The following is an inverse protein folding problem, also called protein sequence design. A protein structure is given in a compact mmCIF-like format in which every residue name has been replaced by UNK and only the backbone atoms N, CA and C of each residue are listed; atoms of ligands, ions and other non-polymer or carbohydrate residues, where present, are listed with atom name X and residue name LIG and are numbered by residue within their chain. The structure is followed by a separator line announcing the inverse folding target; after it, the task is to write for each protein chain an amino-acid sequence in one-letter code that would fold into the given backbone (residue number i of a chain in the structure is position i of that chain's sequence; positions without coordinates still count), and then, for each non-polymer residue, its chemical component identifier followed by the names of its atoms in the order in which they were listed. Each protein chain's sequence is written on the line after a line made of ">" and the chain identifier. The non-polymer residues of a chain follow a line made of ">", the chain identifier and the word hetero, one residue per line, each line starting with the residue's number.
data_IF_375820548412
#
_entry.id   IF_375820548412
#
_cell.length_a   1.000
_cell.length_b   1.000
_cell.length_c   1.000
_cell.angle_alpha   90.00
_cell.angle_beta   90.00
_cell.angle_gamma   90.00
#
_symmetry.space_group_name_H-M   'P 1'
#
loop_
_entity.id
_entity.type
_entity.pdbx_description
1 polymer ?
#
# COMPACT_ATOMS: atom_id res chain seq x y z
N UNK A 1 0.13 -1.13 -2.02
CA UNK A 1 -0.58 -0.03 -1.33
C UNK A 1 0.18 0.20 0.10
N UNK A 2 0.71 1.86 0.32
CA UNK A 2 1.45 2.34 1.36
C UNK A 2 0.54 3.26 1.87
N UNK A 3 1.13 3.68 2.79
CA UNK A 3 0.32 5.15 3.80
C UNK A 3 0.56 4.39 5.54
N UNK A 4 0.10 5.65 6.17
CA UNK A 4 0.60 5.58 7.21
C UNK A 4 -0.92 4.43 8.08
N UNK A 5 -1.02 3.66 9.21
CA UNK A 5 -1.92 2.99 9.85
C UNK A 5 -3.31 3.61 10.25
N UNK A 6 -4.30 2.79 9.39
CA UNK A 6 -5.75 3.79 9.35
C UNK A 6 -6.01 4.46 7.79
N UNK A 7 -4.91 4.75 7.68
CA UNK A 7 -5.49 5.56 6.28
C UNK A 7 -5.98 4.68 4.92
N UNK A 8 -6.93 3.68 5.61
CA UNK A 8 -7.88 3.03 4.78
C UNK A 8 -7.55 1.93 3.00
N UNK A 9 -6.00 1.84 3.36
CA UNK A 9 -5.67 0.81 2.57
C UNK A 9 -6.60 -0.83 2.46
N UNK A 10 -6.73 -1.17 3.21
CA UNK A 10 -7.54 -2.40 3.46
C UNK A 10 -9.09 -1.84 3.09
N UNK A 11 -9.86 -1.06 3.43
CA UNK A 11 -10.76 -0.65 3.20
C UNK A 11 -11.03 -0.32 1.52
N UNK A 12 -10.23 0.52 0.68
CA UNK A 12 -10.02 0.40 -0.56
C UNK A 12 -10.07 -0.93 -1.59
N UNK A 13 -9.12 -1.79 -0.83
CA UNK A 13 -9.31 -3.32 -1.29
C UNK A 13 -10.52 -3.87 -1.28
N UNK A 14 -10.99 -3.68 0.12
CA UNK A 14 -12.76 -4.02 0.19
C UNK A 14 -13.55 -3.57 -1.10
N UNK A 15 -13.58 -2.50 -0.98
CA UNK A 15 -14.38 -1.60 -2.14
C UNK A 15 -14.23 -2.30 -3.68
N UNK A 16 -13.05 -2.17 -3.77
CA UNK A 16 -12.29 -2.47 -5.10
C UNK A 16 -12.48 -3.98 -5.80
N UNK A 17 -13.02 -4.88 -4.85
CA UNK A 17 -12.60 -6.24 -4.75
C UNK A 17 -14.11 -6.54 -4.78
N UNK A 18 -15.25 -5.88 -3.84
CA UNK A 18 -16.41 -6.58 -3.54
C UNK A 18 -16.19 -7.58 -2.21
N UNK A 19 -15.32 -8.13 -1.87
CA UNK A 19 -14.89 -8.82 -0.72
C UNK A 19 -15.06 -8.08 0.54
N UNK A 20 -14.77 -8.62 1.82
CA UNK A 20 -14.80 -8.34 3.30
C UNK A 20 -13.38 -9.01 3.22
N UNK A 21 -12.74 -8.10 3.43
CA UNK A 21 -11.20 -8.12 3.03
C UNK A 21 -10.76 -8.34 5.29
N UNK A 22 -11.46 -8.25 5.88
CA UNK A 22 -11.62 -7.89 7.41
C UNK A 22 -10.97 -6.43 8.01
N UNK A 23 -11.57 -5.59 7.88
CA UNK A 23 -11.39 -4.09 8.02
C UNK A 23 -11.67 -3.89 9.80
N UNK A 24 -10.40 -4.03 10.14
CA UNK A 24 -10.61 -4.13 11.99
C UNK A 24 -10.37 -2.16 11.80
N UNK A 25 -11.85 -2.07 12.80
CA UNK A 25 -11.72 -0.16 13.00
C UNK A 25 -10.97 0.17 14.09
N UNK A 26 -10.55 -0.69 14.74
CA UNK A 26 -9.35 -0.59 16.11
C UNK A 26 -7.94 -0.35 15.51
N UNK A 27 -7.66 0.70 16.30
CA UNK A 27 -6.23 1.08 16.05
C UNK A 27 -5.10 0.16 16.22
N UNK A 28 -5.36 -0.72 16.19
CA UNK A 28 -4.50 -1.99 16.47
C UNK A 28 -3.92 -2.25 14.45
N UNK A 29 -3.14 -2.38 14.38
CA UNK A 29 -2.78 -3.00 12.87
C UNK A 29 -3.19 -4.02 12.83
N UNK A 30 -4.32 -3.94 11.74
CA UNK A 30 -5.15 -5.47 11.50
C UNK A 30 -4.17 -6.11 10.46
N UNK A 31 -3.46 -5.73 9.75
CA UNK A 31 -2.16 -6.24 8.72
C UNK A 31 -0.72 -5.77 9.82
N UNK A 32 -0.67 -6.96 10.49
CA UNK A 32 0.70 -7.39 10.67
C UNK A 32 1.58 -8.10 9.69
N UNK A 33 1.36 -8.22 8.64
CA UNK A 33 1.68 -9.37 7.18
C UNK A 33 1.05 -8.85 6.33
N UNK A 34 2.09 -8.43 5.17
CA UNK A 34 1.79 -8.42 3.94
C UNK A 34 0.99 -9.40 3.37
N UNK A 35 -0.38 -8.92 2.61
CA UNK A 35 -1.33 -9.82 2.15
C UNK A 35 -1.96 -9.30 0.49
N UNK A 36 -1.58 -10.28 -0.53
CA UNK A 36 -2.23 -10.20 -2.14
C UNK A 36 -4.10 -10.69 -2.30
N UNK A 37 -4.47 -9.55 -3.14
CA UNK A 37 -5.78 -9.84 -3.50
C UNK A 37 -5.70 -10.02 -5.03
N UNK A 38 -6.24 -10.65 -5.59
CA UNK A 38 -6.49 -10.71 -6.87
C UNK A 38 -8.15 -10.06 -7.51
N UNK A 39 -7.63 -8.92 -8.10
CA UNK A 39 -8.96 -8.28 -8.39
C UNK A 39 -9.49 -8.33 -10.06
N UNK A 40 -10.52 -8.43 -10.67
CA UNK A 40 -10.58 -8.61 -12.03
C UNK A 40 -10.56 -7.74 -12.42
N UNK A 41 -9.87 -7.49 -13.72
CA UNK A 41 -9.70 -5.88 -14.32
C UNK A 41 -11.00 -6.52 -15.35
N UNK A 42 -11.58 -5.16 -15.25
CA UNK A 42 -12.99 -4.94 -15.78
C UNK A 42 -12.75 -4.86 -17.83
N UNK A 43 -11.76 -4.34 -17.79
CA UNK A 43 -11.50 -3.60 -19.08
C UNK A 43 -11.28 -4.91 -19.72
N UNK A 44 -10.05 -5.82 -19.15
CA UNK A 44 -9.44 -7.34 -19.91
C UNK A 44 -9.34 -8.16 -18.40
N UNK A 45 -10.18 -9.44 -19.11
CA UNK A 45 -10.56 -10.46 -18.30
C UNK A 45 -9.25 -11.15 -18.27
N UNK A 46 -8.05 -11.13 -19.92
CA UNK A 46 -6.79 -11.93 -19.74
C UNK A 46 -6.18 -11.22 -18.88
N UNK A 47 -6.26 -10.01 -18.05
CA UNK A 47 -5.37 -9.21 -17.32
C UNK A 47 -5.75 -9.80 -15.80
N UNK A 48 -4.94 -10.29 -14.99
CA UNK A 48 -5.04 -9.95 -13.39
C UNK A 48 -4.43 -8.38 -12.71
N UNK A 49 -5.77 -7.81 -11.78
CA UNK A 49 -4.72 -6.96 -11.07
C UNK A 49 -4.41 -7.81 -9.95
N UNK A 50 -3.10 -7.74 -9.54
CA UNK A 50 -2.90 -7.75 -8.38
C UNK A 50 -2.70 -6.82 -6.91
N UNK A 51 -3.77 -6.75 -6.48
CA UNK A 51 -3.29 -5.21 -5.18
C UNK A 51 -2.50 -6.78 -4.00
N UNK A 52 -1.25 -5.73 -3.42
CA UNK A 52 -0.45 -6.40 -2.22
C UNK A 52 -1.02 -5.07 -0.92
N UNK A 53 -1.44 -5.54 0.12
CA UNK A 53 -2.43 -4.53 0.70
C UNK A 53 -0.54 -4.74 1.89
N UNK A 54 -0.30 -3.79 2.59
CA UNK A 54 0.83 -3.72 3.22
C UNK A 54 0.50 -3.34 4.65
N UNK A 55 1.64 -3.48 5.76
CA UNK A 55 1.36 -2.85 6.92
C UNK A 55 1.60 -1.64 6.60
N UNK A 56 0.37 -1.05 7.82
CA UNK A 56 0.90 0.90 7.50
C UNK A 56 1.64 0.97 8.49
N UNK A 57 2.47 2.12 7.90
CA UNK A 57 3.60 3.17 8.89
C UNK A 57 3.05 3.52 10.16
N UNK A 58 3.95 3.62 11.12
CA UNK A 58 3.30 4.39 12.72
C UNK A 58 4.44 5.08 12.89
N UNK A 59 3.86 6.41 13.04
CA UNK A 59 5.19 7.67 13.18
C UNK A 59 6.55 7.47 14.20
N UNK A 60 6.49 6.21 14.61
CA UNK A 60 7.87 5.62 15.02
C UNK A 60 8.92 5.17 13.81
N UNK A 61 9.86 6.20 13.64
CA UNK A 61 10.54 5.81 12.75
C UNK A 61 11.41 4.38 13.16
N UNK A 62 11.74 3.80 13.75
CA UNK A 62 12.15 2.15 13.84
C UNK A 62 10.68 1.47 13.68
N UNK A 63 9.96 1.75 13.39
CA UNK A 63 9.07 0.39 13.37
C UNK A 63 8.60 0.82 11.83
N UNK A 64 8.81 1.91 10.71
CA UNK A 64 8.33 2.89 10.05
C UNK A 64 9.64 1.82 9.34
N UNK A 65 10.98 2.02 9.25
CA UNK A 65 12.26 1.09 8.75
C UNK A 65 11.40 -0.52 8.63
N UNK A 66 11.34 -1.26 9.29
CA UNK A 66 10.98 -2.59 9.99
C UNK A 66 9.57 -3.08 8.76
N UNK A 67 8.93 -2.36 8.81
CA UNK A 67 7.38 -2.15 7.38
C UNK A 67 8.24 -2.12 6.43
N UNK A 68 9.33 -1.11 6.00
CA UNK A 68 9.70 -0.90 4.70
C UNK A 68 10.72 -2.57 4.37
N UNK A 69 11.30 -2.93 5.39
CA UNK A 69 12.46 -4.13 5.14
C UNK A 69 11.35 -5.48 4.60
N UNK A 70 10.34 -5.24 5.50
CA UNK A 70 9.32 -6.70 5.35
C UNK A 70 8.61 -5.71 3.91
N UNK A 71 8.32 -4.98 3.21
CA UNK A 71 8.11 -4.62 1.51
C UNK A 71 9.05 -5.13 0.52
N UNK A 72 10.32 -4.43 0.49
CA UNK A 72 11.33 -4.74 0.14
C UNK A 72 11.59 -6.30 -0.16
N UNK A 73 11.53 -7.21 1.01
CA UNK A 73 11.66 -8.59 0.97
C UNK A 73 10.82 -8.84 -0.05
N UNK A 74 10.10 -8.82 0.55
CA UNK A 74 9.10 -9.14 -0.32
C UNK A 74 8.47 -9.15 -1.59
N UNK A 75 8.85 -7.85 -1.93
CA UNK A 75 8.58 -7.39 -3.35
C UNK A 75 10.16 -8.08 -4.11
N UNK A 76 11.48 -8.67 -3.53
CA UNK A 76 12.46 -9.27 -3.88
C UNK A 76 12.51 -10.37 -4.08
N UNK A 77 11.66 -11.05 -3.40
CA UNK A 77 11.55 -12.59 -3.10
C UNK A 77 9.77 -12.80 -4.55
N UNK A 78 9.53 -12.24 -4.56
CA UNK A 78 8.72 -12.13 -5.66
C UNK A 78 8.85 -11.46 -7.04
N UNK A 79 10.10 -11.07 -7.57
CA UNK A 79 10.79 -10.78 -8.50
C UNK A 79 11.96 -12.01 -8.88
N UNK A 80 12.08 -12.39 -8.08
CA UNK A 80 12.97 -14.01 -8.13
C UNK A 80 12.41 -15.48 -8.82
N UNK A 81 10.87 -15.47 -8.64
CA UNK A 81 10.24 -16.04 -8.92
C UNK A 81 9.79 -16.32 -11.13
N UNK A 82 10.06 -17.49 -11.52
CA UNK A 82 9.86 -17.44 -12.99
C UNK A 82 8.60 -16.94 -13.13
N UNK A 83 7.93 -15.89 -13.78
CA UNK A 83 6.95 -15.10 -13.78
C UNK A 83 6.44 -13.87 -13.72
N UNK A 84 7.76 -13.24 -12.54
CA UNK A 84 7.97 -12.04 -12.62
C UNK A 84 6.77 -11.32 -12.03
N UNK A 85 6.25 -11.01 -10.88
CA UNK A 85 5.28 -10.15 -10.89
C UNK A 85 5.70 -8.60 -10.31
N UNK A 86 5.56 -8.00 -11.32
CA UNK A 86 6.48 -6.74 -11.52
C UNK A 86 5.68 -5.25 -10.95
N UNK A 87 5.78 -4.53 -9.99
CA UNK A 87 4.96 -3.66 -9.62
C UNK A 87 4.79 -2.78 -11.30
N UNK A 88 3.37 -2.51 -10.61
CA UNK A 88 3.09 -1.73 -12.21
C UNK A 88 3.05 0.23 -11.50
N UNK A 89 2.45 0.27 -10.32
CA UNK A 89 2.18 1.41 -9.53
C UNK A 89 2.19 1.18 -8.14
N UNK A 90 2.41 2.36 -7.32
CA UNK A 90 2.13 2.94 -5.60
C UNK A 90 0.64 3.20 -5.90
N UNK A 91 0.25 2.80 -4.54
CA UNK A 91 -0.93 3.97 -4.15
C UNK A 91 -0.46 4.26 -2.83
N UNK A 92 -0.37 5.32 -2.64
CA UNK A 92 -0.22 5.91 -1.56
C UNK A 92 -1.44 6.54 -0.58
N UNK A 93 -1.39 6.18 0.33
CA UNK A 93 -2.85 6.53 1.20
C UNK A 93 -2.48 6.92 2.05
N UNK A 94 -2.78 8.98 1.94
CA UNK A 94 -3.06 9.31 3.33
C UNK A 94 -4.65 10.20 3.89
N UNK A 95 -4.81 10.10 4.81
CA UNK A 95 -6.22 10.54 5.89
C UNK A 95 -5.84 11.95 5.12
N UNK A 96 -7.38 13.10 4.70
CA UNK A 96 -7.32 14.41 4.34
C UNK A 96 -7.58 14.84 5.60
N UNK A 97 -7.57 14.33 6.52
CA UNK A 97 -7.87 15.35 7.88
C UNK A 97 -6.49 15.10 8.65
N UNK A 98 -5.32 14.53 7.90
CA UNK A 98 -4.30 14.33 8.98
C UNK A 98 -3.57 15.64 8.08
N UNK A 99 -2.45 16.30 8.51
CA UNK A 99 -2.05 17.40 8.43
C UNK A 99 -1.29 17.24 7.41
N UNK A 100 0.11 17.85 7.45
CA UNK A 100 1.10 17.68 6.38
C UNK A 100 1.40 16.44 5.75
N UNK A 101 1.68 15.76 4.47
CA UNK A 101 2.38 14.60 4.19
C UNK A 101 3.69 14.44 4.67
N UNK A 102 3.75 13.91 5.65
CA UNK A 102 5.48 14.15 6.32
C UNK A 102 6.27 13.18 4.92
N UNK A 103 7.07 14.58 4.57
CA UNK A 103 7.69 14.38 3.49
C UNK A 103 8.92 13.23 3.19
N UNK A 104 9.30 12.90 4.83
CA UNK A 104 9.90 11.48 5.25
C UNK A 104 9.36 10.34 4.29
N UNK A 105 7.93 10.03 3.83
CA UNK A 105 7.62 9.01 2.93
C UNK A 105 7.87 8.64 1.81
N UNK A 106 8.35 10.19 0.96
CA UNK A 106 8.48 10.10 0.01
C UNK A 106 9.87 10.08 -0.30
N UNK A 107 10.47 10.31 0.65
CA UNK A 107 12.20 10.29 0.37
C UNK A 107 12.40 9.21 0.41
N UNK A 108 11.58 8.08 1.71
CA UNK A 108 11.74 7.22 2.19
C UNK A 108 11.47 5.80 0.85
N UNK A 109 10.72 5.97 -0.27
CA UNK A 109 10.00 5.42 -1.55
C UNK A 109 11.31 5.32 -2.23
N UNK A 110 11.57 6.65 -2.24
CA UNK A 110 12.65 7.43 -3.37
C UNK A 110 14.05 6.38 -3.16
N UNK A 111 14.25 6.09 -1.83
CA UNK A 111 15.97 5.73 -1.34
C UNK A 111 15.85 4.54 -1.49
N UNK A 112 14.50 3.52 -1.65
CA UNK A 112 13.99 1.96 -1.71
C UNK A 112 13.85 1.45 -3.45
N UNK A 113 13.20 2.18 -4.23
CA UNK A 113 12.87 2.25 -5.40
C UNK A 113 13.82 2.88 -6.56
N UNK A 114 14.23 3.86 -6.27
CA UNK A 114 14.83 4.72 -7.01
C UNK A 114 13.69 6.15 -7.31
N UNK A 115 14.46 6.91 -8.06
CA UNK A 115 14.03 8.56 -8.12
C UNK A 115 12.70 8.35 -8.87
N UNK A 116 12.93 7.60 -10.65
CA UNK A 116 12.35 6.92 -11.34
C UNK A 116 11.32 6.25 -10.88
N UNK A 117 11.04 5.54 -9.90
CA UNK A 117 9.61 5.16 -9.04
C UNK A 117 8.89 6.44 -8.63
N UNK A 118 8.94 7.18 -8.22
CA UNK A 118 8.10 8.61 -8.08
C UNK A 118 6.94 8.63 -8.96
N UNK A 119 7.47 8.43 -10.39
CA UNK A 119 6.52 9.06 -11.52
C UNK A 119 5.43 7.47 -11.29
N UNK A 120 5.54 6.19 -11.02
CA UNK A 120 4.21 5.55 -11.00
C UNK A 120 4.28 5.53 -9.43
N UNK A 121 4.04 6.66 -8.53
CA UNK A 121 3.33 7.14 -7.24
C UNK A 121 2.14 7.34 -7.45
N UNK A 122 0.69 7.37 -7.15
CA UNK A 122 -0.02 8.21 -7.08
C UNK A 122 -0.73 8.69 -5.73
N UNK A 123 -1.05 9.58 -5.15
CA UNK A 123 -1.43 9.69 -3.80
C UNK A 123 -3.13 10.02 -3.76
N UNK A 124 -3.86 9.04 -2.71
CA UNK A 124 -5.01 8.75 -2.82
C UNK A 124 -5.32 9.24 -1.07
N UNK A 125 -5.98 10.37 -1.02
CA UNK A 125 -6.48 11.11 0.01
C UNK A 125 -7.97 10.15 0.32
N UNK A 126 -7.89 9.81 1.26
CA UNK A 126 -9.52 9.49 2.44
C UNK A 126 -10.09 9.93 2.98
N UNK A 127 -10.96 9.41 3.97
CA UNK A 127 -11.97 10.32 5.04
C UNK A 127 -12.50 11.78 4.44
N UNK A 128 -12.86 11.70 3.44
CA UNK A 128 -13.62 12.87 3.23
C UNK A 128 -14.77 13.11 3.73
N UNK A 129 -15.05 11.93 4.47
CA UNK A 129 -16.29 12.42 5.28
C UNK A 129 -16.08 12.67 6.58
N UNK A 130 -15.29 12.96 7.14
CA UNK A 130 -14.64 13.58 8.39
C UNK A 130 -14.33 14.81 8.07
N UNK A 131 -14.38 15.70 7.10
CA UNK A 131 -13.91 17.16 7.04
C UNK A 131 -15.23 18.23 7.33
#
# INVERSE_FOLDING_TARGET
>A
LLGVTGSGKTSFISSVTGKDCGVGHTLQSCTARIKLFKSPNKENNNSRIILIDTPGFSRNDSSDIAVLKEIAHFLDKMQVHKGGVYVRGVLFFHRISDGDLHDKYLHLLEDICGNDFLKKVTIVTTMWDDI
#
